data_IF_775378647276
#
_entry.id   IF_775378647276
#
_cell.length_a   1.000
_cell.length_b   1.000
_cell.length_c   1.000
_cell.angle_alpha   90.00
_cell.angle_beta   90.00
_cell.angle_gamma   90.00
#
_symmetry.space_group_name_H-M   'P 1'
#
loop_
_entity.id
_entity.type
_entity.pdbx_description
1 polymer ?
#
# COMPACT_ATOMS: atom_id res chain seq x y z
N UNK A 1 -23.86 40.89 -2.64
CA UNK A 1 -22.77 40.68 -3.66
C UNK A 1 -23.84 40.72 -5.06
N UNK A 2 -23.41 40.85 -6.18
CA UNK A 2 -24.07 40.41 -6.97
C UNK A 2 -24.12 38.57 -7.10
N UNK A 3 -25.18 38.09 -7.40
CA UNK A 3 -25.06 36.77 -8.14
C UNK A 3 -25.16 36.24 -9.12
N UNK A 4 -24.80 37.18 -9.69
CA UNK A 4 -24.64 37.08 -11.18
C UNK A 4 -23.36 37.38 -12.10
N UNK A 5 -22.90 36.43 -12.80
CA UNK A 5 -21.88 36.13 -12.90
C UNK A 5 -21.80 36.52 -14.95
N UNK A 6 -20.98 37.32 -15.68
CA UNK A 6 -21.02 37.24 -17.39
C UNK A 6 -20.49 36.04 -17.54
N UNK A 7 -21.31 35.43 -18.82
CA UNK A 7 -20.81 34.26 -19.86
C UNK A 7 -20.04 35.16 -20.87
N UNK A 8 -18.65 34.55 -21.33
CA UNK A 8 -17.70 35.23 -22.22
C UNK A 8 -18.08 34.49 -23.90
N UNK A 9 -18.05 34.72 -24.72
CA UNK A 9 -17.58 34.02 -26.01
C UNK A 9 -16.21 33.60 -26.23
N UNK A 10 -15.89 32.91 -27.41
CA UNK A 10 -14.40 32.52 -27.63
C UNK A 10 -13.50 33.77 -28.33
N UNK A 11 -14.14 34.59 -28.24
CA UNK A 11 -13.49 35.90 -28.83
C UNK A 11 -13.07 37.07 -27.08
N UNK A 12 -13.66 36.46 -25.78
CA UNK A 12 -13.42 37.34 -24.51
C UNK A 12 -14.39 38.47 -24.57
N UNK A 13 -15.97 38.55 -25.64
CA UNK A 13 -16.70 39.20 -25.13
C UNK A 13 -17.75 38.73 -24.86
N UNK A 14 -18.72 40.06 -23.56
CA UNK A 14 -19.87 39.50 -23.02
C UNK A 14 -20.80 39.29 -23.70
N UNK A 15 -21.51 37.95 -23.59
CA UNK A 15 -22.76 37.79 -24.42
C UNK A 15 -23.47 37.99 -23.24
N UNK A 16 -23.59 37.32 -21.99
CA UNK A 16 -24.49 37.13 -20.86
C UNK A 16 -24.62 37.27 -19.78
N UNK A 17 -25.44 37.32 -18.65
CA UNK A 17 -25.26 37.14 -17.17
C UNK A 17 -26.47 36.36 -16.41
N UNK A 18 -25.34 35.41 -16.04
CA UNK A 18 -25.96 34.04 -15.17
C UNK A 18 -26.01 33.86 -13.60
N UNK A 19 -26.75 33.17 -13.36
CA UNK A 19 -27.00 33.44 -11.82
C UNK A 19 -25.73 32.74 -10.83
N UNK A 20 -25.24 32.75 -10.12
CA UNK A 20 -24.50 31.71 -9.27
C UNK A 20 -25.01 30.73 -8.69
N UNK A 21 -24.88 29.25 -9.19
CA UNK A 21 -25.44 28.39 -8.16
C UNK A 21 -25.38 28.41 -6.96
N UNK A 22 -26.33 28.06 -5.87
CA UNK A 22 -26.24 27.70 -4.59
C UNK A 22 -24.97 27.09 -4.08
N UNK A 23 -24.23 25.85 -4.51
CA UNK A 23 -23.26 25.55 -4.09
C UNK A 23 -22.08 26.26 -4.12
N UNK A 24 -21.85 27.16 -5.10
CA UNK A 24 -20.91 27.98 -4.80
C UNK A 24 -20.66 28.90 -3.58
N UNK A 25 -21.67 29.33 -2.76
CA UNK A 25 -21.62 29.60 -1.77
C UNK A 25 -21.15 28.79 0.01
N UNK A 26 -21.36 27.53 -0.60
CA UNK A 26 -21.04 26.37 0.32
C UNK A 26 -19.79 26.71 1.30
N UNK A 27 -19.72 26.74 2.46
CA UNK A 27 -18.66 27.00 3.08
C UNK A 27 -17.10 25.76 3.01
N UNK A 28 -16.20 26.39 2.68
CA UNK A 28 -15.60 25.26 1.87
C UNK A 28 -14.42 24.48 3.02
N UNK A 29 -14.65 23.10 3.48
CA UNK A 29 -14.65 21.82 4.37
C UNK A 29 -13.18 21.61 3.51
N UNK A 30 -11.69 21.75 4.08
CA UNK A 30 -10.71 20.69 3.57
C UNK A 30 -10.18 19.64 4.05
N UNK A 31 -10.68 19.75 5.68
CA UNK A 31 -11.05 17.82 5.94
C UNK A 31 -11.52 17.58 5.12
N UNK A 32 -13.18 17.39 4.95
CA UNK A 32 -13.95 16.94 4.00
C UNK A 32 -13.00 16.66 2.69
N UNK A 33 -12.60 17.78 1.89
CA UNK A 33 -12.42 17.38 0.68
C UNK A 33 -11.12 16.45 0.71
N UNK A 34 -9.98 16.45 1.82
CA UNK A 34 -8.98 15.74 1.57
C UNK A 34 -9.07 14.65 2.15
N UNK A 35 -10.05 13.95 3.35
CA UNK A 35 -10.67 12.79 3.37
C UNK A 35 -11.37 12.09 2.27
N UNK A 36 -12.25 13.08 1.21
CA UNK A 36 -13.29 12.30 0.03
C UNK A 36 -11.97 11.84 -1.15
N UNK A 37 -10.79 12.64 -1.04
CA UNK A 37 -10.21 12.82 -2.47
C UNK A 37 -8.94 11.88 -1.38
N UNK A 38 -8.94 11.45 -0.73
CA UNK A 38 -7.38 10.08 -0.27
C UNK A 38 -8.44 8.52 -0.71
N UNK A 39 -9.53 8.89 -0.07
CA UNK A 39 -10.12 7.34 -0.17
C UNK A 39 -10.74 7.53 -1.70
N UNK A 40 -11.34 7.87 -2.70
CA UNK A 40 -11.21 8.30 -4.52
C UNK A 40 -9.67 7.32 -4.73
N UNK A 41 -9.05 7.76 -4.69
CA UNK A 41 -7.47 7.94 -4.64
C UNK A 41 -7.15 5.99 -4.71
N UNK A 42 -7.09 5.96 -3.13
CA UNK A 42 -7.04 4.70 -2.61
C UNK A 42 -7.51 3.46 -3.33
N UNK A 43 -9.12 3.70 -4.21
CA UNK A 43 -9.54 2.50 -5.24
C UNK A 43 -9.17 2.72 -6.78
N UNK A 44 -8.02 3.67 -6.74
CA UNK A 44 -7.39 3.30 -8.05
C UNK A 44 -6.21 2.31 -7.89
N UNK A 45 -5.53 1.76 -6.91
CA UNK A 45 -4.39 1.34 -6.51
C UNK A 45 -5.04 -0.13 -7.03
N UNK A 46 -3.99 -0.43 -7.84
CA UNK A 46 -3.83 -2.56 -8.58
C UNK A 46 -3.58 -3.21 -6.74
N UNK A 47 -4.11 -4.00 -6.69
CA UNK A 47 -3.97 -4.86 -5.65
C UNK A 47 -2.22 -5.68 -5.98
N UNK A 48 -1.56 -5.82 -4.97
CA UNK A 48 -0.12 -6.29 -4.94
C UNK A 48 0.03 -7.05 -4.00
N UNK A 49 0.84 -8.48 -3.78
CA UNK A 49 1.68 -8.67 -2.27
C UNK A 49 2.52 -9.84 -3.42
N UNK A 50 2.78 -10.75 -2.30
CA UNK A 50 3.69 -11.75 -2.72
C UNK A 50 3.26 -12.96 -2.60
N UNK A 51 3.87 -13.92 -2.87
CA UNK A 51 3.29 -15.57 -3.32
C UNK A 51 3.22 -15.53 -1.43
N UNK A 52 2.16 -16.00 -0.98
CA UNK A 52 1.96 -16.61 0.22
C UNK A 52 3.19 -17.88 0.93
N UNK A 53 3.34 -18.50 -0.16
CA UNK A 53 4.58 -19.23 0.12
C UNK A 53 5.69 -19.00 -0.39
N UNK A 54 6.14 -17.86 -0.59
CA UNK A 54 7.44 -17.42 -0.72
C UNK A 54 8.54 -17.35 0.40
N UNK A 55 9.53 -18.03 0.41
CA UNK A 55 10.47 -18.28 1.33
C UNK A 55 9.84 -19.33 2.91
N UNK A 56 8.58 -20.12 2.39
CA UNK A 56 8.17 -21.17 3.15
C UNK A 56 8.29 -22.20 2.46
N UNK A 57 8.49 -22.61 1.33
CA UNK A 57 9.10 -23.87 0.71
C UNK A 57 10.39 -24.51 1.07
N UNK A 58 10.11 -24.98 2.35
CA UNK A 58 11.81 -25.58 3.06
C UNK A 58 11.24 -25.80 3.67
N UNK A 59 12.13 -27.54 4.16
CA UNK A 59 11.81 -28.80 5.07
C UNK A 59 12.57 -28.23 6.65
N UNK A 60 12.97 -26.89 6.59
CA UNK A 60 13.78 -26.42 7.74
C UNK A 60 12.78 -26.59 9.07
N UNK A 61 13.46 -26.93 9.81
CA UNK A 61 13.07 -27.24 11.06
C UNK A 61 13.85 -26.92 12.08
N UNK A 62 13.32 -26.69 13.47
CA UNK A 62 14.29 -26.20 14.66
C UNK A 62 14.91 -27.46 15.45
N UNK A 63 16.31 -27.51 15.59
CA UNK A 63 17.36 -28.81 16.47
C UNK A 63 17.50 -28.55 17.84
N UNK A 64 16.40 -27.74 18.57
CA UNK A 64 16.06 -27.88 19.95
C UNK A 64 17.39 -26.96 20.47
N UNK A 65 17.61 -26.96 22.21
CA UNK A 65 18.57 -26.90 22.78
C UNK A 65 19.72 -27.53 22.79
N UNK A 66 20.75 -27.35 23.37
CA UNK A 66 22.01 -28.04 23.89
C UNK A 66 23.08 -28.50 22.52
N UNK A 67 22.69 -27.34 21.43
CA UNK A 67 24.11 -27.34 20.52
C UNK A 67 24.82 -26.13 20.45
N UNK A 68 24.83 -25.68 21.41
CA UNK A 68 25.52 -24.25 21.17
C UNK A 68 25.16 -23.32 19.83
N UNK A 69 24.16 -23.09 19.37
CA UNK A 69 23.66 -22.69 18.54
C UNK A 69 22.55 -21.93 18.45
N UNK A 70 21.87 -21.03 17.79
CA UNK A 70 20.37 -20.16 18.15
C UNK A 70 19.41 -21.28 17.52
N UNK A 71 18.21 -21.29 18.22
CA UNK A 71 17.31 -21.89 18.08
C UNK A 71 16.05 -21.89 16.91
N UNK A 72 17.32 -21.30 15.72
CA UNK A 72 16.00 -20.89 14.73
C UNK A 72 15.75 -22.32 13.82
N UNK A 73 14.75 -22.53 12.79
CA UNK A 73 14.83 -23.35 11.61
C UNK A 73 15.61 -23.47 11.19
N UNK A 74 16.44 -24.66 10.53
CA UNK A 74 17.47 -25.23 9.57
C UNK A 74 16.87 -26.10 8.63
N UNK A 75 17.08 -26.11 7.52
CA UNK A 75 17.32 -26.86 6.67
C UNK A 75 18.05 -27.76 6.74
N UNK A 76 17.22 -29.11 6.68
CA UNK A 76 17.41 -30.60 6.65
C UNK A 76 18.33 -31.29 5.65
N UNK A 77 19.19 -32.14 5.98
CA UNK A 77 19.97 -33.20 4.86
C UNK A 77 21.41 -32.64 5.29
N UNK A 78 22.45 -33.31 4.52
CA UNK A 78 23.88 -33.08 4.41
C UNK A 78 24.18 -32.92 3.23
N UNK A 79 25.57 -32.90 2.71
CA UNK A 79 26.17 -32.70 1.61
C UNK A 79 25.78 -31.28 0.31
N UNK A 80 25.36 -30.76 0.90
CA UNK A 80 25.40 -29.80 0.36
C UNK A 80 25.30 -28.28 1.07
N UNK A 81 26.05 -26.96 0.80
CA UNK A 81 26.16 -25.96 1.37
C UNK A 81 25.17 -25.33 1.98
N UNK A 82 23.47 -24.95 1.87
CA UNK A 82 22.36 -24.90 2.46
C UNK A 82 22.35 -26.03 3.53
N UNK A 83 22.48 -27.19 3.70
CA UNK A 83 22.27 -27.75 5.07
C UNK A 83 22.54 -27.39 6.20
N UNK A 84 22.19 -27.18 6.93
CA UNK A 84 22.22 -26.79 8.13
C UNK A 84 22.26 -25.16 8.54
N UNK A 85 21.57 -24.44 7.24
CA UNK A 85 21.85 -23.02 7.32
C UNK A 85 20.02 -22.55 7.81
N UNK A 86 19.90 -21.33 8.19
CA UNK A 86 18.92 -20.79 8.58
C UNK A 86 18.01 -20.59 7.33
N UNK A 87 16.57 -20.93 7.86
CA UNK A 87 15.34 -20.56 6.70
C UNK A 87 14.42 -20.83 7.31
N UNK A 88 13.10 -20.71 6.21
CA UNK A 88 11.78 -20.29 7.06
C UNK A 88 10.93 -18.64 7.88
N UNK A 89 12.56 -18.63 8.94
CA UNK A 89 11.96 -17.36 9.80
C UNK A 89 12.15 -16.19 9.38
N UNK A 90 11.71 -15.12 9.28
CA UNK A 90 11.93 -13.70 9.29
C UNK A 90 13.16 -13.49 9.63
N UNK A 91 14.00 -12.77 9.54
CA UNK A 91 15.83 -12.54 9.58
C UNK A 91 16.85 -13.55 9.01
N UNK A 92 16.39 -14.43 8.41
CA UNK A 92 16.95 -15.53 7.93
C UNK A 92 17.26 -14.94 6.16
N UNK A 93 18.33 -15.42 5.80
CA UNK A 93 18.72 -15.16 4.02
C UNK A 93 17.79 -16.39 3.44
N UNK A 94 16.76 -16.26 2.82
CA UNK A 94 15.73 -16.94 2.07
C UNK A 94 14.70 -17.43 2.70
N UNK A 95 14.32 -16.38 3.73
CA UNK A 95 13.17 -17.14 4.55
C UNK A 95 12.38 -16.23 4.56
N UNK A 96 10.93 -16.61 4.97
CA UNK A 96 10.01 -15.62 4.77
C UNK A 96 9.95 -14.25 5.43
N UNK A 97 9.49 -13.36 4.89
CA UNK A 97 9.04 -12.14 5.44
C UNK A 97 8.18 -11.70 6.90
N UNK A 98 8.40 -11.15 7.66
CA UNK A 98 7.23 -10.68 8.65
C UNK A 98 6.20 -9.63 8.12
N UNK A 99 5.11 -10.30 8.00
CA UNK A 99 3.46 -9.32 7.53
C UNK A 99 4.24 -9.41 5.83
N UNK A 100 4.06 -10.31 4.56
CA UNK A 100 4.19 -10.15 3.73
C UNK A 100 3.20 -10.21 2.81
#
# INVERSE_FOLDING_TARGET
MENVLPVYDLEGKVIEKTEIPKVFFTPVRPDLVKRAVLAIQSLRFQPQGRDPLAGKRTTAESRGVGLGIARIPRVKGAGTPRAGQGGFAPGTVGGRLAHP
#
